data_IF_415830065657
#
_entry.id   IF_415830065657
#
_cell.length_a   1.000
_cell.length_b   1.000
_cell.length_c   1.000
_cell.angle_alpha   90.00
_cell.angle_beta   90.00
_cell.angle_gamma   90.00
#
_symmetry.space_group_name_H-M   'P 1'
#
loop_
_entity.id
_entity.type
_entity.pdbx_description
1 polymer ?
#
# COMPACT_ATOMS: atom_id res chain seq x y z
N UNK A 1 -4.48 3.81 103.92
CA UNK A 1 -6.11 3.37 104.27
C UNK A 1 -6.59 3.66 102.66
N UNK A 2 -7.30 3.10 101.99
CA UNK A 2 -7.49 1.77 100.65
C UNK A 2 -8.55 2.91 100.15
N UNK A 3 -8.08 3.55 98.78
CA UNK A 3 -9.03 3.80 97.90
C UNK A 3 -8.79 2.65 96.72
N UNK A 4 -9.77 1.93 96.32
CA UNK A 4 -10.01 1.03 95.56
C UNK A 4 -10.18 1.36 93.61
N UNK A 5 -9.20 1.88 93.04
CA UNK A 5 -9.55 1.63 91.30
C UNK A 5 -10.73 1.45 90.54
N UNK A 6 -11.81 1.71 90.53
CA UNK A 6 -12.53 1.39 89.42
C UNK A 6 -12.42 1.69 87.54
N UNK A 7 -11.73 0.94 87.29
CA UNK A 7 -11.86 0.33 85.77
C UNK A 7 -12.82 0.24 85.31
N UNK A 8 -13.22 1.37 84.37
CA UNK A 8 -13.97 1.73 83.56
C UNK A 8 -13.91 0.71 82.27
N UNK A 9 -14.58 -0.35 81.82
CA UNK A 9 -14.92 -0.78 80.74
C UNK A 9 -14.88 -0.20 79.68
N UNK A 10 -14.82 0.93 78.59
CA UNK A 10 -15.60 1.45 77.32
C UNK A 10 -15.27 0.07 76.27
N UNK A 11 -16.37 0.05 76.07
CA UNK A 11 -16.77 -0.59 74.63
C UNK A 11 -15.91 -0.44 73.73
N UNK A 12 -15.11 -1.49 73.03
CA UNK A 12 -14.35 -1.05 71.33
C UNK A 12 -15.45 -1.89 70.63
N UNK A 13 -16.93 -1.33 70.78
CA UNK A 13 -17.57 -1.24 69.60
C UNK A 13 -17.32 -0.09 68.15
N UNK A 14 -16.84 -1.05 67.21
CA UNK A 14 -16.80 -0.16 66.18
C UNK A 14 -15.63 -0.28 64.97
N UNK A 15 -15.92 -0.63 64.48
CA UNK A 15 -15.49 -0.05 63.01
C UNK A 15 -14.66 -1.78 62.15
N UNK A 16 -16.09 -2.02 62.12
CA UNK A 16 -16.33 -3.41 61.03
C UNK A 16 -17.25 -3.04 59.94
N UNK A 17 -17.30 -1.69 59.16
CA UNK A 17 -18.34 -1.75 58.33
C UNK A 17 -17.62 -0.52 57.17
N UNK A 18 -16.87 -0.95 56.59
CA UNK A 18 -15.61 -0.06 55.68
C UNK A 18 -15.04 -0.70 54.30
N UNK A 19 -15.57 -1.87 54.29
CA UNK A 19 -14.70 -2.89 53.60
C UNK A 19 -15.84 -3.44 52.48
N UNK A 20 -17.03 -3.18 52.28
CA UNK A 20 -18.05 -3.52 51.08
C UNK A 20 -18.51 -2.89 50.12
N UNK A 21 -17.26 -1.48 49.88
CA UNK A 21 -17.85 -0.72 48.79
C UNK A 21 -16.53 -0.61 47.60
N UNK A 22 -15.12 -1.02 48.26
CA UNK A 22 -14.42 -1.38 47.48
C UNK A 22 -14.40 -2.43 46.16
N UNK A 23 -14.89 -4.07 46.78
CA UNK A 23 -14.91 -4.82 46.02
C UNK A 23 -15.88 -4.94 44.42
N UNK A 24 -16.89 -3.73 44.94
CA UNK A 24 -17.27 -3.52 43.57
C UNK A 24 -16.96 -2.67 42.72
N UNK A 25 -15.70 -1.86 42.96
CA UNK A 25 -15.04 -1.00 42.30
C UNK A 25 -13.67 -1.69 41.58
N UNK A 26 -13.38 -2.98 41.85
CA UNK A 26 -12.41 -3.79 41.80
C UNK A 26 -12.62 -5.01 40.63
N UNK A 27 -14.35 -5.05 40.27
CA UNK A 27 -13.94 -5.74 38.96
C UNK A 27 -13.45 -5.15 38.08
N UNK A 28 -12.38 -5.51 38.30
CA UNK A 28 -11.50 -4.83 37.03
C UNK A 28 -12.13 -5.62 35.42
N UNK A 29 -12.25 -5.22 34.43
CA UNK A 29 -13.03 -5.36 33.35
C UNK A 29 -11.92 -6.12 33.09
N UNK A 30 -11.67 -7.77 33.17
CA UNK A 30 -10.89 -8.57 32.31
C UNK A 30 -10.52 -8.53 31.20
N UNK A 31 -9.77 -8.33 30.81
CA UNK A 31 -8.98 -8.15 29.29
C UNK A 31 -9.53 -9.34 28.18
N UNK A 32 -10.00 -9.04 27.38
CA UNK A 32 -10.70 -9.94 26.43
C UNK A 32 -9.91 -9.46 25.09
N UNK A 33 -9.58 -11.15 24.25
CA UNK A 33 -9.64 -11.07 23.14
C UNK A 33 -10.58 -10.40 22.02
N UNK A 34 -10.29 -9.72 21.14
CA UNK A 34 -11.12 -8.92 20.00
C UNK A 34 -10.82 -9.33 18.74
N UNK A 35 -11.64 -9.73 18.01
CA UNK A 35 -11.90 -10.64 17.02
C UNK A 35 -12.05 -9.43 15.81
N UNK A 36 -11.59 -9.16 14.60
CA UNK A 36 -11.49 -8.41 13.33
C UNK A 36 -11.50 -9.32 12.37
N UNK A 37 -12.57 -8.61 11.68
CA UNK A 37 -12.54 -9.02 10.25
C UNK A 37 -12.54 -7.53 9.27
N UNK A 38 -11.85 -7.72 7.89
CA UNK A 38 -11.39 -6.90 6.76
C UNK A 38 -12.20 -7.07 5.82
N UNK A 39 -12.93 -6.08 5.37
CA UNK A 39 -13.60 -6.04 3.82
C UNK A 39 -12.24 -6.37 2.79
N UNK A 40 -11.30 -5.63 2.88
CA UNK A 40 -10.02 -5.70 1.89
C UNK A 40 -9.41 -4.57 1.26
N UNK A 41 -8.63 -4.43 0.35
CA UNK A 41 -8.14 -3.32 -0.46
C UNK A 41 -8.58 -2.27 -0.55
N UNK A 42 -8.98 -0.92 -0.55
CA UNK A 42 -9.90 -0.04 -1.45
C UNK A 42 -9.30 0.28 -2.75
N UNK A 43 -10.16 -0.14 -3.86
CA UNK A 43 -9.94 0.43 -4.97
C UNK A 43 -10.50 2.20 -5.05
N UNK A 44 -9.65 2.39 -6.07
CA UNK A 44 -9.94 4.19 -6.08
C UNK A 44 -10.59 4.46 -6.58
N UNK A 45 -11.66 4.00 -7.31
CA UNK A 45 -13.14 3.80 -7.64
C UNK A 45 -13.91 3.61 -7.00
N UNK A 46 -14.46 4.75 -6.60
CA UNK A 46 -15.86 4.70 -5.32
C UNK A 46 -17.28 3.40 -5.95
N UNK A 47 -16.96 3.15 -6.80
CA UNK A 47 -18.08 2.03 -6.84
C UNK A 47 -17.94 0.76 -6.69
N UNK A 48 -16.64 0.36 -6.61
CA UNK A 48 -16.54 -0.94 -6.69
C UNK A 48 -15.81 -1.62 -5.36
N UNK A 49 -16.63 -2.86 -5.04
CA UNK A 49 -16.00 -3.45 -3.86
C UNK A 49 -14.42 -3.46 -3.42
N UNK A 50 -14.11 -3.55 -2.58
CA UNK A 50 -12.82 -3.41 -2.06
C UNK A 50 -12.19 -5.06 -2.66
N UNK A 51 -10.92 -5.43 -2.77
CA UNK A 51 -10.58 -6.41 -2.92
C UNK A 51 -9.99 -6.70 -2.24
N UNK A 52 -10.49 -8.10 -2.02
CA UNK A 52 -9.84 -9.21 -0.85
C UNK A 52 -8.94 -9.01 -0.30
N UNK A 53 -8.55 -9.28 0.71
CA UNK A 53 -7.04 -9.64 1.27
C UNK A 53 -6.72 -11.02 0.53
N UNK A 54 -5.60 -11.16 0.06
CA UNK A 54 -4.95 -12.51 -0.05
C UNK A 54 -5.06 -13.19 1.22
N UNK A 55 -4.88 -14.64 0.83
CA UNK A 55 -4.64 -15.97 1.81
C UNK A 55 -3.63 -15.70 2.35
N UNK A 56 -3.16 -15.95 3.84
CA UNK A 56 -1.66 -15.41 3.96
C UNK A 56 -0.85 -14.23 4.02
N UNK A 57 -1.96 -13.13 3.66
CA UNK A 57 -1.45 -11.84 4.13
C UNK A 57 -1.74 -11.33 5.72
N UNK A 58 -0.74 -10.77 6.11
CA UNK A 58 -0.63 -10.31 7.67
C UNK A 58 -1.05 -8.73 7.63
N UNK A 59 -1.52 -8.91 8.75
CA UNK A 59 -2.11 -7.48 9.24
C UNK A 59 -1.39 -7.28 11.12
N UNK A 60 -0.84 -5.99 11.07
CA UNK A 60 -1.27 -5.45 12.40
C UNK A 60 -2.00 -4.42 12.87
N UNK A 61 -2.86 -4.31 13.79
CA UNK A 61 -3.59 -3.71 14.47
C UNK A 61 -3.45 -3.29 15.43
N UNK A 62 -3.37 -1.69 15.42
CA UNK A 62 -3.49 -1.24 16.98
C UNK A 62 -4.41 -0.46 17.17
N UNK A 63 -4.49 -0.68 18.71
CA UNK A 63 -5.71 -0.17 19.43
C UNK A 63 -5.19 1.10 20.56
N UNK A 64 -6.16 2.24 19.80
CA UNK A 64 -5.90 3.33 20.94
C UNK A 64 -7.17 4.04 21.76
N UNK A 65 -7.29 4.34 22.97
CA UNK A 65 -7.82 4.94 23.56
C UNK A 65 -8.45 6.50 23.76
N UNK A 66 -9.22 6.62 22.62
CA UNK A 66 -9.41 8.33 21.82
C UNK A 66 -9.95 9.11 23.60
N UNK A 67 -9.28 10.37 23.58
CA UNK A 67 -9.10 11.14 24.07
C UNK A 67 -9.83 12.09 24.38
N UNK A 68 -9.91 13.00 22.72
CA UNK A 68 -10.63 14.04 21.76
C UNK A 68 -11.64 13.29 21.21
N UNK A 69 -12.25 14.58 20.44
CA UNK A 69 -13.22 14.13 19.60
C UNK A 69 -13.43 13.11 18.09
N UNK A 70 -11.76 13.57 17.87
CA UNK A 70 -11.39 12.87 16.18
C UNK A 70 -10.01 12.22 16.96
N UNK A 71 -10.09 10.79 16.27
CA UNK A 71 -8.71 10.28 16.51
C UNK A 71 -7.40 11.41 16.27
N UNK A 72 -6.50 10.79 16.75
CA UNK A 72 -5.16 11.89 16.97
C UNK A 72 -4.21 10.97 17.58
N UNK A 73 -3.27 10.59 16.90
CA UNK A 73 -1.99 9.69 17.08
C UNK A 73 -1.01 9.88 18.52
N UNK A 74 -1.37 11.73 18.56
CA UNK A 74 -0.33 12.36 19.35
C UNK A 74 -0.82 12.71 20.78
N UNK A 75 -2.36 12.17 21.03
CA UNK A 75 -2.83 12.67 22.28
C UNK A 75 -3.21 11.02 22.76
N UNK A 76 -4.39 10.21 21.60
CA UNK A 76 -4.72 9.57 22.05
C UNK A 76 -3.68 8.15 23.03
N UNK A 77 -4.64 7.21 24.01
CA UNK A 77 -3.96 6.34 24.34
C UNK A 77 -3.70 5.09 23.31
N UNK A 78 -2.02 5.08 23.92
CA UNK A 78 -1.99 3.46 23.35
C UNK A 78 -2.50 2.12 23.97
N UNK A 79 -3.14 1.33 23.78
CA UNK A 79 -3.70 0.22 24.71
C UNK A 79 -3.28 -1.02 24.22
N UNK A 80 -2.39 -1.15 23.22
CA UNK A 80 -1.62 -2.60 22.58
C UNK A 80 -1.73 -2.77 20.97
N UNK A 81 -1.53 -3.97 20.62
CA UNK A 81 -1.54 -4.62 19.62
C UNK A 81 -1.24 -5.77 19.42
N UNK A 82 -2.21 -6.30 18.09
CA UNK A 82 -2.25 -7.41 17.82
C UNK A 82 -1.83 -7.80 16.12
N UNK A 83 -1.38 -9.04 15.80
CA UNK A 83 -0.48 -9.29 14.20
C UNK A 83 -2.52 -10.78 14.32
N UNK A 84 -2.33 -10.17 13.12
CA UNK A 84 -3.29 -11.04 12.40
C UNK A 84 -3.25 -11.52 10.83
N UNK A 85 -4.01 -12.47 10.35
CA UNK A 85 -3.67 -13.16 9.03
C UNK A 85 -4.92 -13.40 8.27
N UNK A 86 -5.19 -13.09 6.69
CA UNK A 86 -5.98 -13.05 6.71
C UNK A 86 -6.23 -14.32 5.64
N UNK A 87 -7.52 -14.91 5.76
CA UNK A 87 -7.55 -16.98 5.23
C UNK A 87 -9.45 -16.63 4.63
N UNK A 88 -9.32 -17.57 3.88
CA UNK A 88 -10.31 -18.01 3.29
C UNK A 88 -10.41 -16.90 2.26
N UNK A 89 -9.75 -16.10 1.70
CA UNK A 89 -10.65 -14.82 0.84
C UNK A 89 -11.61 -14.48 1.12
N UNK A 90 -11.84 -14.36 2.17
CA UNK A 90 -13.53 -13.93 2.49
C UNK A 90 -13.41 -12.78 3.49
N UNK A 91 -12.22 -12.42 4.21
CA UNK A 91 -12.12 -10.82 5.05
C UNK A 91 -11.76 -11.72 6.31
N UNK A 92 -12.04 -12.91 6.62
CA UNK A 92 -11.13 -13.79 8.05
C UNK A 92 -10.42 -13.63 8.81
N UNK A 93 -10.17 -12.74 9.68
CA UNK A 93 -8.65 -12.65 9.96
C UNK A 93 -8.47 -13.43 11.13
N UNK A 94 -7.14 -14.45 11.52
CA UNK A 94 -6.91 -15.30 12.32
C UNK A 94 -5.86 -14.72 13.19
N UNK A 95 -5.86 -14.75 14.58
CA UNK A 95 -4.63 -13.96 15.39
C UNK A 95 -3.59 -14.82 15.05
N UNK A 96 -2.51 -13.90 14.97
CA UNK A 96 -1.09 -14.73 15.03
C UNK A 96 -0.42 -14.43 16.57
N UNK A 97 -1.42 -13.19 16.95
CA UNK A 97 -1.01 -12.38 18.19
C UNK A 97 -2.06 -11.57 18.35
N UNK A 98 -2.75 -12.49 19.42
CA UNK A 98 -4.24 -11.53 20.29
C UNK A 98 -3.76 -10.41 20.52
N UNK A 99 -4.76 -9.45 20.09
CA UNK A 99 -5.38 -7.76 21.06
C UNK A 99 -5.91 -8.19 21.92
N UNK A 100 -5.75 -8.00 23.50
CA UNK A 100 -6.58 -8.09 24.71
C UNK A 100 -6.83 -6.65 24.76
N UNK A 101 -8.25 -6.25 25.07
CA UNK A 101 -8.73 -4.70 25.48
C UNK A 101 -9.88 -5.05 26.94
N UNK A 102 -9.91 -4.04 27.36
CA UNK A 102 -10.94 -3.78 28.56
C UNK A 102 -12.23 -3.47 27.41
N UNK A 103 -13.52 -3.34 28.17
CA UNK A 103 -14.58 -2.45 27.46
C UNK A 103 -14.17 -1.32 27.60
N UNK A 104 -14.33 -0.61 26.05
CA UNK A 104 -14.35 0.47 25.88
C UNK A 104 -14.38 0.83 24.73
N UNK A 105 -14.44 2.31 24.50
CA UNK A 105 -14.35 2.65 22.50
C UNK A 105 -12.97 3.21 22.36
N UNK A 106 -12.72 2.76 21.23
CA UNK A 106 -11.43 2.67 20.78
C UNK A 106 -11.56 3.64 19.12
N UNK A 107 -10.21 3.36 18.90
CA UNK A 107 -9.53 3.62 17.33
C UNK A 107 -8.77 2.33 17.01
N UNK A 108 -8.70 2.17 15.95
CA UNK A 108 -8.89 0.40 15.28
C UNK A 108 -7.56 0.96 14.32
N UNK A 109 -6.47 1.18 14.21
CA UNK A 109 -5.45 1.50 12.90
C UNK A 109 -4.37 0.28 12.41
N UNK A 110 -4.78 -0.59 11.58
CA UNK A 110 -4.50 -1.62 10.95
C UNK A 110 -4.17 -1.02 9.38
N UNK A 111 -2.70 -2.04 9.41
CA UNK A 111 -1.88 -1.87 8.16
C UNK A 111 -1.43 -3.22 7.56
N UNK A 112 -1.18 -3.47 6.66
CA UNK A 112 -0.91 -4.86 5.69
C UNK A 112 0.50 -4.20 4.83
N UNK A 113 1.79 -5.26 4.72
CA UNK A 113 1.97 -6.30 5.75
C UNK A 113 2.31 -5.82 7.44
N UNK A 114 2.21 -6.80 8.01
CA UNK A 114 2.52 -6.03 9.81
C UNK A 114 3.44 -6.20 9.43
N UNK A 115 3.87 -4.28 9.00
CA UNK A 115 5.07 -4.09 9.49
C UNK A 115 5.44 -3.69 11.27
N UNK A 116 6.48 -3.51 12.13
CA UNK A 116 6.97 -3.15 12.97
C UNK A 116 6.43 -0.80 13.07
N UNK A 117 5.70 -1.20 13.87
CA UNK A 117 5.13 0.35 13.81
C UNK A 117 6.29 0.92 15.26
N UNK A 118 7.05 2.51 14.58
CA UNK A 118 7.84 2.92 16.00
C UNK A 118 6.59 3.65 17.03
N UNK A 119 7.67 3.84 17.81
CA UNK A 119 7.31 4.91 19.20
C UNK A 119 5.28 4.49 18.96
N UNK A 120 4.46 3.48 19.35
CA UNK A 120 3.08 3.09 19.04
C UNK A 120 2.51 4.44 20.62
N UNK A 121 3.17 4.05 21.91
CA UNK A 121 2.91 4.99 23.13
C UNK A 121 3.26 6.33 23.18
N UNK A 122 3.92 6.72 22.37
CA UNK A 122 4.38 8.35 22.31
C UNK A 122 5.23 8.79 23.43
N UNK A 123 6.04 8.05 23.91
CA UNK A 123 6.98 7.99 24.91
C UNK A 123 7.80 8.70 24.30
N UNK A 124 7.94 10.20 24.48
CA UNK A 124 9.36 10.90 23.95
C UNK A 124 9.96 10.64 22.91
N UNK A 125 9.11 10.16 21.81
CA UNK A 125 9.59 10.01 20.91
C UNK A 125 8.68 10.79 19.64
N UNK A 126 9.07 11.87 18.50
CA UNK A 126 8.31 12.71 17.77
C UNK A 126 8.89 12.14 16.27
N UNK A 127 8.06 11.57 15.34
CA UNK A 127 6.85 11.21 15.50
C UNK A 127 6.30 10.31 15.66
N UNK A 128 5.04 9.87 16.19
CA UNK A 128 4.60 8.88 17.27
C UNK A 128 4.32 7.94 15.68
N UNK A 129 4.04 6.78 16.22
CA UNK A 129 3.80 5.26 15.07
C UNK A 129 4.10 5.56 14.05
N UNK A 130 5.11 5.38 13.63
CA UNK A 130 6.09 5.83 12.23
C UNK A 130 6.67 4.07 12.01
N UNK A 131 6.39 4.15 10.59
CA UNK A 131 6.42 2.99 9.46
C UNK A 131 7.51 3.19 8.91
N UNK A 132 8.76 2.04 8.50
CA UNK A 132 9.33 2.10 7.61
C UNK A 132 9.22 1.58 6.53
N UNK A 133 8.67 2.15 5.02
CA UNK A 133 8.30 1.47 3.86
C UNK A 133 9.87 1.64 2.94
N UNK A 134 9.82 0.03 2.40
CA UNK A 134 10.69 0.43 0.99
C UNK A 134 9.85 -0.10 -0.29
N UNK A 135 10.76 -0.07 -0.78
CA UNK A 135 10.45 -0.85 -2.47
C UNK A 135 10.19 -2.05 -2.51
N UNK A 136 8.73 -3.07 -3.00
CA UNK A 136 9.04 -3.98 -2.97
C UNK A 136 7.98 -4.65 -1.91
N UNK A 137 7.30 -3.22 -0.83
CA UNK A 137 6.47 -3.64 -0.07
C UNK A 137 5.26 -3.03 -0.25
N UNK A 138 3.86 -4.04 -0.94
CA UNK A 138 2.68 -3.62 -0.91
C UNK A 138 2.11 -2.89 0.52
N UNK A 139 2.09 -1.86 0.48
CA UNK A 139 1.82 -0.87 2.08
C UNK A 139 0.36 -0.43 1.81
N UNK A 140 -0.45 -0.95 2.92
CA UNK A 140 -1.99 -0.23 2.91
C UNK A 140 -2.21 -0.07 4.51
N UNK A 141 -3.47 0.84 4.66
CA UNK A 141 -3.20 1.14 5.87
C UNK A 141 -5.21 1.24 6.37
N UNK A 142 -5.98 1.24 7.10
CA UNK A 142 -6.66 1.69 7.60
C UNK A 142 -7.36 2.55 8.90
N UNK A 143 -7.94 3.38 8.70
CA UNK A 143 -8.16 3.92 10.88
C UNK A 143 -9.89 3.52 10.55
N UNK A 144 -9.69 2.43 11.28
CA UNK A 144 -11.39 2.37 11.93
C UNK A 144 -11.96 3.07 13.08
N UNK A 145 -12.41 3.90 13.10
CA UNK A 145 -12.33 5.07 14.12
C UNK A 145 -13.77 4.67 15.31
N UNK A 146 -14.01 5.24 16.46
CA UNK A 146 -15.22 4.93 17.96
C UNK A 146 -15.48 3.85 17.50
N UNK A 147 -15.07 2.69 17.43
CA UNK A 147 -15.98 1.48 17.91
C UNK A 147 -15.42 0.90 19.21
N UNK A 148 -17.12 0.98 19.68
CA UNK A 148 -16.81 0.16 20.96
C UNK A 148 -17.25 -1.15 21.01
N UNK A 149 -15.94 -1.79 21.58
CA UNK A 149 -16.47 -3.24 22.41
C UNK A 149 -16.68 -3.59 23.84
N UNK A 150 -16.65 -4.79 23.79
CA UNK A 150 -16.75 -5.53 25.26
C UNK A 150 -16.92 -6.87 25.07
N UNK A 151 -17.16 -7.92 26.27
CA UNK A 151 -16.66 -8.88 26.17
C UNK A 151 -18.30 -9.80 25.70
N UNK A 152 -19.47 -9.09 25.92
CA UNK A 152 -20.15 -9.70 24.85
C UNK A 152 -20.19 -9.44 23.36
N UNK A 153 -19.42 -8.19 23.27
CA UNK A 153 -19.74 -7.95 21.31
C UNK A 153 -17.91 -7.72 21.02
N UNK A 154 -17.21 -8.48 20.68
CA UNK A 154 -15.58 -8.16 20.88
C UNK A 154 -14.76 -8.12 19.31
N UNK A 155 -16.34 -8.24 18.39
CA UNK A 155 -15.69 -8.52 17.32
C UNK A 155 -16.12 -7.27 16.58
N UNK A 156 -14.76 -6.70 15.87
CA UNK A 156 -14.33 -5.23 14.89
C UNK A 156 -14.44 -5.50 13.61
N UNK A 157 -15.50 -4.95 12.44
CA UNK A 157 -15.03 -4.73 10.82
C UNK A 157 -14.43 -3.42 10.68
N UNK A 158 -13.12 -3.78 10.41
CA UNK A 158 -12.12 -2.87 10.15
C UNK A 158 -12.70 -2.38 8.50
N UNK A 159 -12.32 -1.07 8.71
CA UNK A 159 -13.08 -0.21 7.21
C UNK A 159 -11.75 -0.48 6.13
N UNK A 160 -12.11 -0.52 4.88
CA UNK A 160 -11.21 -1.17 3.93
C UNK A 160 -9.69 -0.07 4.13
N UNK A 161 -8.70 -0.94 3.58
CA UNK A 161 -7.24 -0.66 3.67
C UNK A 161 -6.62 0.19 2.12
N UNK A 162 -6.55 1.82 2.60
CA UNK A 162 -5.96 2.50 1.54
C UNK A 162 -4.91 2.05 1.00
N UNK A 163 -4.48 1.66 -0.03
CA UNK A 163 -2.61 1.62 -1.07
C UNK A 163 -2.04 2.90 -0.89
N UNK A 164 -0.97 2.83 0.21
CA UNK A 164 0.04 3.84 -0.28
C UNK A 164 0.98 3.92 -1.60
N UNK A 165 1.36 2.79 -1.95
CA UNK A 165 2.06 2.52 -2.73
C UNK A 165 1.42 2.26 -4.20
N UNK A 166 2.54 2.48 -5.60
CA UNK A 166 2.34 1.86 -6.91
C UNK A 166 2.71 0.38 -7.25
N UNK A 167 2.18 0.63 -8.22
CA UNK A 167 2.43 -0.96 -9.02
C UNK A 167 3.63 -0.59 -10.32
N UNK A 168 4.10 -1.23 -10.73
CA UNK A 168 5.04 -0.95 -11.76
C UNK A 168 4.63 -2.41 -12.48
N UNK A 169 4.34 -2.34 -14.06
CA UNK A 169 4.92 -3.84 -14.62
C UNK A 169 5.64 -3.37 -15.73
N UNK A 170 6.74 -4.43 -16.44
CA UNK A 170 7.11 -3.99 -17.28
C UNK A 170 6.96 -5.21 -18.03
N UNK A 171 6.64 -4.62 -19.41
CA UNK A 171 5.81 -6.30 -20.35
C UNK A 171 6.93 -5.98 -21.53
N UNK A 172 7.30 -7.19 -22.25
CA UNK A 172 7.73 -7.20 -23.39
C UNK A 172 6.77 -8.45 -24.75
N UNK A 173 6.61 -7.21 -25.79
CA UNK A 173 5.31 -7.85 -26.53
C UNK A 173 6.38 -8.23 -28.22
N UNK A 174 6.96 -9.25 -28.29
CA UNK A 174 7.31 -9.44 -29.40
C UNK A 174 6.25 -10.24 -30.58
N UNK A 175 6.09 -9.12 -31.68
CA UNK A 175 5.41 -9.58 -33.43
C UNK A 175 5.88 -9.47 -34.29
N UNK A 176 7.35 -9.87 -34.12
CA UNK A 176 8.35 -9.66 -35.41
C UNK A 176 8.67 -11.22 -35.61
N UNK A 177 7.93 -11.56 -36.81
CA UNK A 177 7.93 -13.00 -37.50
C UNK A 177 9.12 -13.46 -37.19
N UNK A 178 10.33 -12.90 -37.57
CA UNK A 178 11.81 -13.64 -37.45
C UNK A 178 12.02 -13.99 -35.40
N UNK A 179 11.11 -13.38 -34.95
CA UNK A 179 11.72 -14.01 -33.43
C UNK A 179 11.31 -15.12 -32.53
N UNK A 180 11.83 -15.92 -32.34
CA UNK A 180 11.50 -17.34 -32.10
C UNK A 180 11.81 -17.72 -30.27
N UNK A 181 12.81 -16.55 -30.13
CA UNK A 181 12.91 -16.48 -28.26
C UNK A 181 13.29 -15.61 -27.77
N UNK A 182 13.15 -15.10 -26.99
CA UNK A 182 13.47 -13.57 -25.81
C UNK A 182 13.55 -14.03 -24.58
N UNK A 183 14.54 -13.11 -24.06
CA UNK A 183 15.02 -13.20 -22.64
C UNK A 183 14.89 -11.73 -22.45
N UNK A 184 14.74 -11.60 -21.35
CA UNK A 184 15.04 -10.27 -20.35
C UNK A 184 15.98 -10.54 -19.42
N UNK A 185 16.78 -9.45 -19.24
CA UNK A 185 17.92 -10.10 -18.49
C UNK A 185 17.86 -8.74 -17.16
N UNK A 186 16.94 -7.95 -17.70
CA UNK A 186 16.73 -6.65 -16.39
C UNK A 186 16.03 -5.73 -16.93
N UNK A 187 14.64 -5.21 -16.25
CA UNK A 187 14.35 -4.14 -16.63
C UNK A 187 14.56 -3.33 -15.04
N UNK A 188 13.88 -1.82 -15.60
CA UNK A 188 14.05 -1.08 -14.63
C UNK A 188 14.05 0.87 -14.84
N UNK A 189 13.53 1.67 -13.72
CA UNK A 189 13.22 2.68 -13.50
C UNK A 189 14.39 3.70 -12.75
N UNK A 190 15.31 4.79 -13.23
CA UNK A 190 15.93 5.34 -12.32
C UNK A 190 14.87 6.65 -11.41
N UNK A 191 16.17 7.35 -10.65
CA UNK A 191 15.52 8.34 -10.21
C UNK A 191 13.81 8.05 -9.14
N UNK A 192 14.04 7.26 -8.47
CA UNK A 192 12.76 6.49 -7.96
C UNK A 192 12.62 7.52 -6.80
N UNK A 193 11.78 7.19 -5.61
CA UNK A 193 11.89 8.14 -4.20
C UNK A 193 12.65 7.16 -3.77
N UNK A 194 13.19 7.71 -2.96
CA UNK A 194 14.60 7.21 -1.82
C UNK A 194 14.18 6.87 -1.24
N UNK A 195 14.31 5.01 -0.32
CA UNK A 195 13.95 3.96 0.02
C UNK A 195 14.90 3.61 1.04
N UNK A 196 14.54 3.38 2.69
CA UNK A 196 12.97 3.24 3.22
C UNK A 196 12.81 5.07 3.05
N UNK A 197 11.16 5.11 3.36
CA UNK A 197 10.93 6.26 4.26
C UNK A 197 10.37 6.32 5.09
N UNK A 198 10.14 6.60 5.91
CA UNK A 198 10.00 6.76 7.30
C UNK A 198 8.47 7.85 7.61
N UNK A 199 7.39 7.10 7.16
CA UNK A 199 5.30 7.62 7.54
C UNK A 199 5.05 6.94 8.65
N UNK A 200 4.70 8.57 9.05
CA UNK A 200 3.32 8.51 10.17
C UNK A 200 2.40 7.37 9.45
N UNK A 201 2.08 6.32 10.73
CA UNK A 201 0.61 5.77 10.52
C UNK A 201 -0.68 6.18 9.99
N UNK A 202 -1.32 5.82 8.54
CA UNK A 202 -2.66 6.25 8.21
C UNK A 202 -2.50 7.47 7.30
N UNK A 203 -0.68 7.87 7.14
CA UNK A 203 -0.24 8.91 6.32
C UNK A 203 -0.39 8.61 4.84
N UNK A 204 -0.44 9.33 4.25
CA UNK A 204 0.05 9.42 2.44
C UNK A 204 1.59 9.48 2.04
N UNK A 205 1.81 8.40 1.59
CA UNK A 205 3.28 8.89 0.84
C UNK A 205 3.35 9.30 -0.69
N UNK A 206 4.12 9.63 -1.13
CA UNK A 206 5.03 10.23 -0.21
C UNK A 206 5.33 11.31 0.34
N UNK A 207 6.47 11.06 1.40
CA UNK A 207 6.71 12.36 2.46
C UNK A 207 7.09 13.51 2.03
N UNK A 208 6.52 14.43 2.18
CA UNK A 208 7.40 15.79 1.36
C UNK A 208 8.73 15.75 1.76
N UNK A 209 9.82 16.15 0.56
CA UNK A 209 10.96 16.43 1.16
C UNK A 209 11.82 14.95 0.85
N UNK A 210 11.23 14.06 0.63
CA UNK A 210 11.66 13.10 0.30
C UNK A 210 12.48 12.80 -1.41
N UNK A 211 13.80 12.13 -1.36
CA UNK A 211 14.80 12.69 -2.98
C UNK A 211 14.42 11.53 -3.30
N UNK A 212 14.61 12.35 -5.04
CA UNK A 212 14.39 11.30 -5.88
C UNK A 212 15.98 10.45 -6.24
N UNK A 213 16.52 9.43 -5.73
CA UNK A 213 17.58 9.09 -6.33
C UNK A 213 17.74 7.56 -6.78
N UNK A 214 16.75 6.96 -6.13
CA UNK A 214 16.95 5.13 -5.87
C UNK A 214 16.88 4.79 -7.76
N UNK A 215 17.65 3.79 -7.98
CA UNK A 215 17.16 2.44 -9.07
C UNK A 215 16.01 1.77 -8.34
N UNK A 216 15.02 1.21 -9.32
CA UNK A 216 14.32 0.12 -9.14
C UNK A 216 14.72 -0.68 -10.70
N UNK A 217 15.26 -1.76 -10.03
CA UNK A 217 15.58 -3.36 -11.21
C UNK A 217 14.67 -4.27 -10.98
N UNK A 218 13.93 -4.62 -11.75
CA UNK A 218 13.65 -5.84 -11.85
C UNK A 218 14.97 -6.79 -12.51
N UNK A 219 15.28 -7.96 -11.88
CA UNK A 219 16.29 -8.94 -12.43
C UNK A 219 15.82 -9.93 -13.95
N UNK A 220 16.23 -10.46 -14.44
CA UNK A 220 15.47 -11.36 -15.64
C UNK A 220 14.71 -13.10 -15.01
N UNK A 221 15.47 -12.93 -13.97
CA UNK A 221 14.45 -14.38 -13.27
C UNK A 221 13.08 -14.21 -12.83
N UNK A 222 12.72 -12.97 -12.20
CA UNK A 222 11.56 -12.55 -12.04
C UNK A 222 10.52 -12.22 -13.11
N UNK A 223 11.11 -12.48 -14.06
CA UNK A 223 10.28 -12.26 -15.73
C UNK A 223 9.21 -13.67 -15.39
N UNK A 224 8.13 -13.72 -16.29
CA UNK A 224 7.42 -14.67 -16.13
C UNK A 224 7.96 -15.57 -17.57
N UNK A 225 8.23 -16.62 -17.65
CA UNK A 225 8.52 -17.80 -19.04
C UNK A 225 7.59 -16.97 -20.22
N UNK A 226 8.23 -16.74 -21.09
CA UNK A 226 7.88 -16.39 -22.42
C UNK A 226 6.52 -17.04 -23.04
N UNK A 227 5.31 -16.86 -23.29
CA UNK A 227 3.71 -17.27 -23.67
C UNK A 227 4.70 -17.60 -24.84
N UNK A 228 3.33 -18.23 -25.65
CA UNK A 228 3.53 -18.95 -27.69
C UNK A 228 3.70 -18.03 -28.08
N UNK A 229 3.05 -16.62 -27.87
CA UNK A 229 3.79 -15.41 -28.89
C UNK A 229 4.45 -14.83 -27.86
N UNK A 230 5.55 -15.19 -27.58
CA UNK A 230 6.80 -14.59 -26.57
C UNK A 230 6.54 -13.28 -26.06
N UNK A 231 5.42 -13.34 -25.17
CA UNK A 231 5.28 -12.14 -24.39
C UNK A 231 5.56 -12.38 -22.93
N UNK A 232 6.52 -11.61 -22.42
CA UNK A 232 6.69 -12.23 -21.08
C UNK A 232 6.76 -10.77 -19.98
N UNK A 233 6.61 -11.12 -18.55
CA UNK A 233 6.13 -9.61 -17.56
C UNK A 233 7.17 -9.67 -16.42
N UNK A 234 7.23 -8.98 -15.91
CA UNK A 234 7.14 -8.82 -14.27
C UNK A 234 6.77 -7.57 -13.80
N UNK A 235 6.04 -8.00 -12.34
CA UNK A 235 5.83 -6.65 -11.81
C UNK A 235 6.64 -6.95 -10.25
N UNK A 236 6.54 -5.08 -9.73
CA UNK A 236 6.91 -4.98 -8.30
C UNK A 236 6.34 -4.02 -7.80
N UNK A 237 6.06 -3.26 -6.83
CA UNK A 237 5.58 -2.61 -6.29
C UNK A 237 7.10 -1.75 -5.89
N UNK A 238 6.14 -0.25 -5.94
CA UNK A 238 7.22 0.87 -5.47
C UNK A 238 6.62 2.26 -4.87
N UNK A 239 7.43 2.82 -3.83
CA UNK A 239 6.95 3.95 -3.41
C UNK A 239 6.57 4.92 -3.93
N UNK A 240 5.59 5.58 -4.25
CA UNK A 240 5.12 7.03 -4.95
C UNK A 240 6.20 8.24 -5.33
N UNK A 241 6.19 8.47 -6.18
CA UNK A 241 7.16 9.27 -7.20
C UNK A 241 6.45 10.58 -7.38
N UNK A 242 7.02 11.84 -6.93
CA UNK A 242 6.26 13.18 -7.82
C UNK A 242 7.00 13.22 -9.20
N UNK A 243 6.50 14.14 -9.48
CA UNK A 243 7.23 14.43 -11.18
C UNK A 243 8.58 14.90 -11.29
N UNK A 244 9.03 14.99 -12.34
CA UNK A 244 10.94 14.91 -12.45
C UNK A 244 11.46 14.20 -13.78
N UNK A 245 12.59 14.46 -14.02
CA UNK A 245 13.38 13.59 -14.46
C UNK A 245 13.63 11.95 -14.03
N UNK A 246 13.86 10.91 -14.87
CA UNK A 246 13.66 9.44 -14.66
C UNK A 246 13.81 9.08 -16.55
N UNK A 247 14.54 7.66 -16.03
CA UNK A 247 14.58 6.97 -17.34
C UNK A 247 14.43 5.59 -17.40
N UNK A 248 13.61 4.98 -18.33
CA UNK A 248 13.38 3.62 -18.12
C UNK A 248 14.71 3.03 -18.89
N UNK A 249 14.90 1.71 -18.52
CA UNK A 249 15.60 0.67 -18.88
C UNK A 249 15.30 -0.45 -18.99
N UNK A 250 15.75 -1.39 -20.25
CA UNK A 250 14.87 -2.70 -20.24
C UNK A 250 16.17 -3.46 -21.01
N UNK A 251 17.09 -4.10 -20.50
CA UNK A 251 18.01 -5.23 -21.35
C UNK A 251 17.32 -6.45 -21.94
N UNK A 252 16.93 -6.74 -22.79
CA UNK A 252 16.87 -7.98 -23.56
C UNK A 252 17.38 -8.91 -24.75
N UNK A 253 17.67 -10.18 -24.61
CA UNK A 253 18.47 -10.59 -25.35
C UNK A 253 17.03 -11.51 -26.60
N UNK A 254 17.47 -11.55 -27.50
CA UNK A 254 16.41 -12.38 -29.15
C UNK A 254 17.27 -13.03 -30.16
N UNK A 255 16.44 -13.87 -29.85
CA UNK A 255 17.21 -15.32 -30.98
C UNK A 255 18.40 -15.95 -29.97
N UNK A 256 18.87 -15.85 -28.95
CA UNK A 256 19.67 -16.02 -28.59
C UNK A 256 21.31 -15.07 -28.56
N UNK A 257 21.27 -14.23 -29.06
CA UNK A 257 22.29 -13.40 -29.43
C UNK A 257 22.73 -12.05 -28.68
N UNK A 258 23.25 -11.26 -28.26
CA UNK A 258 23.45 -10.18 -27.49
C UNK A 258 22.67 -9.35 -26.80
N UNK A 259 22.33 -9.09 -25.61
CA UNK A 259 21.43 -7.93 -25.22
C UNK A 259 21.48 -6.91 -26.27
N UNK A 260 20.27 -6.31 -26.49
CA UNK A 260 19.58 -5.27 -26.66
C UNK A 260 19.49 -4.53 -25.09
N UNK A 261 20.16 -3.24 -25.31
CA UNK A 261 19.57 -2.08 -24.02
C UNK A 261 18.30 -1.35 -25.00
N UNK A 262 17.70 -1.32 -24.09
CA UNK A 262 16.36 -0.01 -24.53
C UNK A 262 16.53 1.50 -23.26
N UNK A 263 16.60 2.45 -23.87
CA UNK A 263 16.89 3.60 -22.77
C UNK A 263 16.09 4.93 -23.23
N UNK A 264 14.59 5.11 -22.63
CA UNK A 264 14.08 6.36 -22.86
C UNK A 264 14.00 6.92 -21.79
N UNK A 265 14.04 8.41 -21.94
CA UNK A 265 13.69 9.55 -21.08
C UNK A 265 12.24 9.66 -20.56
N UNK A 266 11.99 9.45 -19.24
CA UNK A 266 10.30 9.95 -18.98
C UNK A 266 9.87 11.29 -19.40
N UNK A 267 8.47 11.22 -19.33
CA UNK A 267 8.44 12.65 -19.15
C UNK A 267 8.43 13.05 -17.89
N UNK A 268 8.23 14.38 -17.80
CA UNK A 268 8.79 15.12 -16.64
C UNK A 268 8.02 15.39 -15.62
N UNK A 269 6.59 15.10 -16.22
CA UNK A 269 5.49 15.36 -15.67
C UNK A 269 4.84 13.87 -15.39
N UNK A 270 5.22 12.65 -15.48
CA UNK A 270 4.69 11.64 -14.70
C UNK A 270 5.25 11.73 -13.57
N UNK A 271 4.31 11.01 -12.79
CA UNK A 271 3.90 11.02 -10.97
C UNK A 271 3.60 9.42 -11.08
N UNK A 272 4.35 8.68 -9.81
CA UNK A 272 3.67 7.21 -9.31
C UNK A 272 2.95 7.75 -8.36
N UNK A 273 1.13 7.90 -8.63
CA UNK A 273 0.24 7.69 -7.37
C UNK A 273 0.30 6.17 -6.66
N UNK A 274 -0.43 6.34 -5.53
CA UNK A 274 -0.77 5.24 -4.66
C UNK A 274 -2.00 4.54 -5.20
N UNK A 275 -2.22 3.19 -4.87
CA UNK A 275 -3.19 2.69 -5.75
C UNK A 275 -3.13 2.84 -6.77
N UNK A 276 -2.23 2.75 -7.60
CA UNK A 276 -2.14 2.90 -9.29
C UNK A 276 -1.00 2.20 -9.73
N UNK A 277 -1.43 1.51 -11.05
CA UNK A 277 -0.70 0.26 -11.70
C UNK A 277 -0.12 1.36 -13.00
N UNK A 278 1.09 1.01 -13.28
CA UNK A 278 1.92 1.71 -14.12
C UNK A 278 2.47 0.39 -15.40
N UNK A 279 1.86 0.20 -16.25
CA UNK A 279 2.48 -0.87 -17.29
C UNK A 279 3.24 -0.42 -18.42
N UNK A 280 4.78 -0.73 -18.41
CA UNK A 280 5.77 -0.44 -19.89
C UNK A 280 5.87 -1.61 -20.18
N UNK A 281 5.04 -1.25 -21.61
CA UNK A 281 5.23 -2.16 -22.88
C UNK A 281 6.40 -2.52 -23.75
N UNK A 282 7.12 -2.97 -23.82
CA UNK A 282 8.33 -2.73 -24.85
C UNK A 282 7.04 -3.41 -26.18
N UNK A 283 6.54 -3.24 -27.38
CA UNK A 283 6.06 -3.32 -28.26
C UNK A 283 6.78 -3.36 -30.12
N UNK A 284 6.89 -4.52 -30.45
CA UNK A 284 7.75 -4.54 -31.67
C UNK A 284 6.59 -4.83 -32.60
N UNK A 285 7.02 -3.89 -33.82
CA UNK A 285 6.29 -4.06 -34.64
C UNK A 285 7.26 -3.10 -36.11
N UNK A 286 7.38 -4.45 -36.95
CA UNK A 286 8.22 -4.25 -38.02
C UNK A 286 9.19 -3.21 -38.56
N UNK A 287 10.38 -3.96 -37.80
CA UNK A 287 11.24 -3.36 -37.30
C UNK A 287 11.81 -2.18 -36.44
N UNK A 288 10.25 -1.56 -35.98
CA UNK A 288 10.35 -0.62 -34.75
C UNK A 288 10.25 -1.64 -33.66
N UNK A 289 10.79 -0.93 -32.67
CA UNK A 289 9.81 -0.56 -31.04
C UNK A 289 9.53 0.15 -30.49
N UNK A 290 8.61 -0.29 -29.64
CA UNK A 290 7.48 1.43 -29.27
C UNK A 290 7.53 0.98 -27.79
N UNK A 291 7.74 1.81 -27.16
CA UNK A 291 7.80 1.78 -25.27
C UNK A 291 6.29 3.06 -24.99
N UNK A 292 5.45 1.83 -24.75
CA UNK A 292 3.93 2.43 -24.38
C UNK A 292 3.91 2.18 -22.86
N UNK A 293 3.62 3.33 -22.50
CA UNK A 293 3.33 3.46 -20.83
C UNK A 293 1.43 3.49 -20.77
N UNK A 294 0.54 2.32 -19.93
CA UNK A 294 -0.51 1.95 -19.52
C UNK A 294 -0.35 2.16 -18.36
N UNK A 295 -1.34 3.08 -17.79
CA UNK A 295 -1.71 3.78 -16.36
C UNK A 295 -3.22 3.13 -16.38
N UNK A 296 -3.28 2.92 -15.14
CA UNK A 296 -4.66 2.24 -14.47
C UNK A 296 -4.83 2.02 -13.01
N UNK A 297 -5.60 1.74 -12.86
CA UNK A 297 -6.38 2.05 -10.63
C UNK A 297 -5.85 0.03 -10.63
N UNK A 298 -4.98 0.22 -9.46
CA UNK A 298 -4.46 -1.42 -9.35
C UNK A 298 -5.34 -1.28 -8.36
N UNK A 299 -6.01 -2.98 -8.91
CA UNK A 299 -7.00 -3.58 -8.39
C UNK A 299 -6.19 -5.19 -8.60
N UNK A 300 -6.17 -5.93 -7.52
CA UNK A 300 -6.07 -7.22 -7.37
C UNK A 300 -4.58 -7.74 -6.57
N UNK A 301 -3.63 -8.26 -7.03
CA UNK A 301 -2.52 -9.06 -6.48
C UNK A 301 -1.18 -7.88 -6.88
N UNK A 302 -0.39 -8.46 -6.18
CA UNK A 302 1.15 -7.90 -6.71
C UNK A 302 2.12 -8.54 -7.84
N UNK A 303 1.14 -9.65 -7.43
CA UNK A 303 2.27 -11.16 -8.46
C UNK A 303 1.21 -11.15 -9.47
N UNK A 304 0.44 -11.08 -9.53
CA UNK A 304 -0.48 -11.11 -10.89
C UNK A 304 0.06 -10.21 -12.23
N UNK A 305 0.39 -10.48 -13.27
CA UNK A 305 0.62 -9.84 -14.29
C UNK A 305 -0.60 -9.34 -15.26
N UNK A 306 -1.49 -10.09 -14.76
CA UNK A 306 -2.59 -10.50 -15.28
C UNK A 306 -3.94 -10.04 -14.42
N UNK A 307 -4.48 -8.39 -14.09
CA UNK A 307 -5.50 -8.41 -13.83
C UNK A 307 -6.54 -8.22 -14.34
N UNK A 308 -7.69 -8.89 -13.70
CA UNK A 308 -8.83 -8.96 -14.37
C UNK A 308 -9.46 -7.44 -14.49
N UNK A 309 -9.11 -6.41 -15.56
CA UNK A 309 -9.43 -4.97 -15.88
C UNK A 309 -10.34 -4.71 -16.59
N UNK A 310 -11.46 -5.70 -16.42
CA UNK A 310 -12.74 -5.80 -16.93
C UNK A 310 -13.36 -4.41 -17.14
N UNK A 311 -13.21 -3.19 -16.78
CA UNK A 311 -13.82 -2.18 -16.89
C UNK A 311 -13.38 -0.44 -17.24
N UNK A 312 -11.92 -0.93 -17.19
CA UNK A 312 -11.15 0.72 -16.69
C UNK A 312 -10.43 0.44 -18.59
N UNK A 313 -10.78 1.96 -19.11
CA UNK A 313 -9.98 2.10 -20.56
C UNK A 313 -8.57 2.37 -19.80
N UNK A 314 -7.53 1.92 -20.28
CA UNK A 314 -6.47 2.91 -19.48
C UNK A 314 -5.82 3.99 -20.27
N UNK A 315 -5.57 5.19 -19.36
CA UNK A 315 -4.62 5.73 -20.07
C UNK A 315 -3.02 5.44 -20.84
N UNK A 316 -3.01 5.40 -22.23
CA UNK A 316 -2.27 5.18 -22.95
C UNK A 316 -0.86 6.26 -23.52
N UNK A 317 0.28 6.36 -23.16
CA UNK A 317 1.31 7.14 -23.48
C UNK A 317 2.56 6.68 -24.60
N UNK A 318 2.09 7.49 -25.41
CA UNK A 318 3.88 6.83 -26.44
C UNK A 318 4.36 7.61 -25.84
N UNK A 319 5.75 6.95 -25.21
CA UNK A 319 6.92 7.29 -24.87
C UNK A 319 7.92 7.62 -25.78
N UNK A 320 8.59 6.68 -26.75
CA UNK A 320 9.24 6.72 -27.60
C UNK A 320 9.44 5.57 -28.79
N UNK A 321 10.12 5.72 -29.81
CA UNK A 321 10.24 4.74 -30.86
C UNK A 321 11.76 4.38 -31.42
N UNK A 322 11.74 3.40 -31.06
CA UNK A 322 13.32 2.88 -31.91
C UNK A 322 13.27 2.49 -33.09
N UNK A 323 13.50 3.12 -34.21
CA UNK A 323 13.06 2.97 -35.46
C UNK A 323 14.75 1.88 -35.80
N UNK A 324 14.87 1.05 -36.75
CA UNK A 324 15.51 0.69 -37.63
C UNK A 324 16.46 -0.48 -36.87
N UNK A 325 15.29 -1.04 -35.70
CA UNK A 325 16.58 -1.74 -34.80
C UNK A 325 16.74 -3.43 -35.33
N UNK A 326 17.96 -3.42 -35.48
CA UNK A 326 18.17 -4.56 -36.38
C UNK A 326 18.14 -5.97 -35.16
N UNK A 327 17.07 -6.34 -35.38
CA UNK A 327 17.20 -7.91 -34.73
C UNK A 327 17.84 -8.57 -35.26
N UNK A 328 18.73 -9.45 -34.35
CA UNK A 328 19.63 -10.06 -35.20
C UNK A 328 18.93 -11.39 -35.39
N UNK A 329 19.41 -12.01 -36.85
CA UNK A 329 18.69 -13.17 -37.77
C UNK A 329 18.47 -12.41 -39.23
N UNK A 330 18.25 -11.06 -39.54
CA UNK A 330 18.08 -10.44 -40.70
C UNK A 330 19.45 -10.08 -41.17
N UNK A 331 20.03 -10.46 -42.32
CA UNK A 331 21.56 -10.71 -42.44
C UNK A 331 22.28 -8.86 -42.78
N UNK A 332 22.70 -8.52 -41.98
CA UNK A 332 23.38 -6.97 -41.80
C UNK A 332 24.19 -7.63 -40.68
N UNK A 333 25.71 -7.56 -40.94
CA UNK A 333 26.72 -7.12 -40.16
C UNK A 333 26.83 -5.80 -38.95
N UNK A 334 26.00 -6.10 -38.07
CA UNK A 334 26.30 -5.13 -37.51
C UNK A 334 26.28 -5.24 -35.55
N UNK A 335 26.82 -4.24 -35.14
CA UNK A 335 26.96 -4.12 -33.63
C UNK A 335 25.74 -2.99 -33.04
N UNK A 336 24.59 -4.00 -32.70
CA UNK A 336 23.87 -3.41 -31.74
C UNK A 336 23.76 -2.38 -30.74
N UNK A 337 24.50 -1.38 -30.79
CA UNK A 337 23.85 0.02 -30.16
C UNK A 337 22.80 0.78 -30.35
N UNK A 338 22.10 -0.16 -29.54
CA UNK A 338 19.84 0.73 -29.66
C UNK A 338 19.99 2.25 -29.02
N UNK A 339 20.39 3.57 -29.90
CA UNK A 339 20.77 4.57 -29.14
C UNK A 339 19.50 5.10 -29.02
N UNK A 340 19.73 6.23 -28.36
CA UNK A 340 18.38 6.80 -27.66
C UNK A 340 16.98 6.98 -28.63
N UNK A 341 15.47 7.25 -28.43
CA UNK A 341 14.62 6.77 -29.02
C UNK A 341 14.38 8.48 -29.72
N UNK A 342 14.33 8.63 -31.03
CA UNK A 342 13.52 9.66 -31.52
C UNK A 342 12.48 10.21 -30.92
N UNK A 343 12.69 11.53 -30.18
CA UNK A 343 11.51 12.22 -29.68
C UNK A 343 10.89 12.67 -31.24
N UNK A 344 9.20 11.81 -31.46
CA UNK A 344 8.41 12.59 -32.87
C UNK A 344 7.99 13.70 -31.77
N UNK A 345 8.12 15.10 -32.38
CA UNK A 345 8.03 16.42 -32.21
C UNK A 345 6.27 16.39 -32.15
N UNK A 346 5.72 16.12 -30.45
CA UNK A 346 4.56 15.79 -30.25
C UNK A 346 3.53 17.01 -31.22
N UNK A 347 2.50 16.70 -31.89
CA UNK A 347 1.15 16.76 -31.91
C UNK A 347 0.72 16.86 -30.42
N UNK A 348 0.90 17.95 -29.79
CA UNK A 348 0.21 18.30 -28.63
C UNK A 348 -1.23 17.92 -28.43
N UNK A 349 -1.48 16.65 -27.36
CA UNK A 349 -2.98 16.13 -27.62
C UNK A 349 -3.70 17.48 -26.60
N UNK A 350 -4.90 18.04 -26.73
CA UNK A 350 -5.59 18.84 -26.13
C UNK A 350 -5.29 18.40 -24.76
N UNK A 351 -5.23 19.00 -23.47
CA UNK A 351 -5.27 18.84 -22.31
C UNK A 351 -6.91 17.85 -22.19
N UNK A 352 -7.29 17.57 -21.68
CA UNK A 352 -8.46 16.63 -20.95
C UNK A 352 -9.10 18.28 -20.33
N UNK A 353 -10.37 19.03 -21.08
CA UNK A 353 -10.65 19.72 -20.35
C UNK A 353 -11.14 19.30 -18.84
N UNK A 354 -10.59 19.89 -17.61
CA UNK A 354 -10.49 20.28 -16.35
C UNK A 354 -11.97 19.45 -15.80
N UNK A 355 -11.94 18.19 -15.34
CA UNK A 355 -12.22 18.13 -14.40
C UNK A 355 -12.02 17.88 -13.05
N UNK A 356 -12.15 19.22 -12.56
CA UNK A 356 -12.06 20.13 -10.98
C UNK A 356 -12.50 19.27 -10.04
N UNK A 357 -11.90 18.27 -9.03
CA UNK A 357 -12.25 17.17 -8.21
C UNK A 357 -12.56 17.97 -7.00
N UNK A 358 -13.12 19.26 -7.44
CA UNK A 358 -13.30 20.13 -6.12
C UNK A 358 -14.59 20.85 -6.43
N UNK A 359 -15.90 20.57 -6.96
CA UNK A 359 -17.17 21.23 -6.98
C UNK A 359 -17.91 20.72 -5.75
N UNK A 360 -18.01 22.12 -4.87
CA UNK A 360 -18.89 21.48 -3.20
C UNK A 360 -20.54 21.40 -3.94
N UNK A 361 -20.92 19.93 -3.55
CA UNK A 361 -22.30 19.72 -3.55
C UNK A 361 -23.23 20.98 -2.79
N UNK A 362 -23.56 21.68 -3.34
CA UNK A 362 -24.61 22.29 -2.70
C UNK A 362 -26.27 21.47 -2.41
N UNK A 363 -26.07 21.51 -1.22
CA UNK A 363 -27.35 20.52 -0.52
C UNK A 363 -28.55 21.72 -0.74
N UNK A 364 -29.50 21.45 -1.90
CA UNK A 364 -30.34 21.92 -1.84
C UNK A 364 -31.97 21.40 -0.73
N UNK A 365 -31.88 22.62 0.34
CA UNK A 365 -32.93 21.82 1.33
C UNK A 365 -34.43 21.78 0.76
N UNK A 366 -35.31 21.10 0.07
CA UNK A 366 -36.93 20.93 0.10
C UNK A 366 -37.19 20.94 1.19
N UNK A 367 -37.71 21.95 1.56
CA UNK A 367 -38.74 21.89 2.73
C UNK A 367 -40.26 21.19 2.27
N UNK A 368 -39.96 20.37 2.93
CA UNK A 368 -42.12 19.42 3.30
C UNK A 368 -42.48 20.41 4.68
N UNK A 369 -44.05 20.95 4.04
CA UNK A 369 -44.67 21.63 4.76
C UNK A 369 -46.06 20.32 5.48
#
# INVERSE_FOLDING_TARGET
>A
MNCKGMIKYLPVVLLLCACTENELLLKEHEAFAVRFSASGIATEVATRAASPLEDGATLRILAFWRVGESPDLSTDKYMGEGTYRAVNGNGTLEAVNVLLLRAGTYDFYALTPALAVANPDNDGGSPACTVSVGHGVDYATSLTAGRTVSEASPAVVLDDLGRHCAKLIFALQPKAGNITSVRIESAGLSNMTHAPVEAVLCTQLPVAGVAQSDAVTIAGSEFSTPDADLKTSAATVVLPRTAGKFQFRMNAVFNGMAAAEFVADMPETLAFAPGTQYTFSLKMKGGSVQLILEVLPWSGSVMSGQDNIGAFTPVVIHIGTWEHVEIPGETGNGNTTVGTPCSEAQGRPSPPTDVSPNAPISASSSGWR
#
